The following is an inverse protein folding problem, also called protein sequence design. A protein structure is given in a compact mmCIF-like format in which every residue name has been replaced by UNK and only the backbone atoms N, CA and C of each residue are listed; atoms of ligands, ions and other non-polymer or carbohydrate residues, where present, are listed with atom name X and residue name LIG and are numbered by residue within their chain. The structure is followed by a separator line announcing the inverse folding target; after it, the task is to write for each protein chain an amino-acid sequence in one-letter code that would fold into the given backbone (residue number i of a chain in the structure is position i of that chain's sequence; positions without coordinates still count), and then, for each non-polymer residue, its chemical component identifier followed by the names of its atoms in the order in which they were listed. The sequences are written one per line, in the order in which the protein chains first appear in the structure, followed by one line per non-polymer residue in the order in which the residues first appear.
data_IF_406488384208
#
_entry.id   IF_406488384208
#
_cell.length_a   1.000
_cell.length_b   1.000
_cell.length_c   1.000
_cell.angle_alpha   90.00
_cell.angle_beta   90.00
_cell.angle_gamma   90.00
#
_symmetry.space_group_name_H-M   'P 1'
#
loop_
_entity.id
_entity.type
_entity.pdbx_description
1 polymer ?
#
# COMPACT_ATOMS: atom_id res chain seq x y z
N UNK A 1 4.53 -5.03 17.35
CA UNK A 1 5.00 -6.48 17.86
C UNK A 1 6.08 -6.64 17.31
N UNK A 2 6.90 -7.57 17.72
CA UNK A 2 8.22 -8.48 17.46
C UNK A 2 8.08 -8.91 16.13
N UNK A 3 9.11 -8.95 15.76
CA UNK A 3 9.53 -9.53 14.67
C UNK A 3 8.89 -11.23 14.07
N UNK A 4 8.78 -11.79 14.84
CA UNK A 4 8.31 -13.24 15.08
C UNK A 4 7.15 -12.80 14.89
N UNK A 5 6.26 -12.09 15.49
CA UNK A 5 4.56 -11.83 15.04
C UNK A 5 4.18 -11.50 13.89
N UNK A 6 5.22 -11.10 12.73
CA UNK A 6 5.15 -10.76 11.89
C UNK A 6 5.16 -11.83 10.62
N UNK A 7 5.20 -12.96 11.23
CA UNK A 7 5.34 -14.23 10.16
C UNK A 7 4.16 -14.70 10.15
N UNK A 8 2.78 -14.22 11.45
CA UNK A 8 1.36 -14.97 11.53
C UNK A 8 1.01 -13.84 10.41
N UNK A 9 0.78 -13.95 9.13
CA UNK A 9 -0.16 -13.75 7.98
C UNK A 9 -1.56 -14.40 8.36
N UNK A 10 -2.67 -13.78 7.55
CA UNK A 10 -3.98 -14.07 7.88
C UNK A 10 -3.70 -15.32 6.24
N UNK A 11 -4.37 -16.39 6.33
CA UNK A 11 -4.02 -17.29 5.87
C UNK A 11 -5.29 -16.40 4.36
N UNK A 12 -6.37 -15.64 4.44
CA UNK A 12 -7.10 -15.84 3.50
C UNK A 12 -6.79 -13.84 3.26
N UNK A 13 -5.62 -13.58 3.49
CA UNK A 13 -5.17 -12.62 2.65
C UNK A 13 -4.17 -12.94 1.49
N UNK A 14 -4.42 -12.24 0.70
CA UNK A 14 -3.30 -12.18 -0.70
C UNK A 14 -1.96 -12.86 -0.48
N UNK A 15 -1.36 -13.09 0.57
CA UNK A 15 -0.26 -14.17 0.31
C UNK A 15 -0.29 -15.30 0.36
N UNK A 16 -1.29 -16.13 0.53
CA UNK A 16 -1.62 -17.30 0.40
C UNK A 16 -2.88 -17.75 -0.30
N UNK A 17 -2.61 -19.52 -1.54
CA UNK A 17 -0.94 -19.45 -1.06
C UNK A 17 -0.29 -18.76 -2.15
N UNK A 18 1.34 -18.84 -2.13
CA UNK A 18 1.99 -17.88 -2.90
C UNK A 18 2.06 -18.20 -4.42
N UNK A 19 1.62 -19.75 -5.21
CA UNK A 19 1.72 -19.83 -6.17
C UNK A 19 0.31 -19.54 -7.03
N UNK A 20 -0.62 -19.03 -5.97
CA UNK A 20 -1.97 -18.89 -6.72
C UNK A 20 -1.71 -17.06 -6.38
N UNK A 21 -1.09 -16.44 -5.78
CA UNK A 21 -0.76 -15.27 -5.48
C UNK A 21 0.31 -14.76 -6.68
N UNK A 22 1.34 -15.90 -7.10
CA UNK A 22 2.37 -15.44 -8.42
C UNK A 22 1.48 -15.22 -9.71
N UNK A 23 0.84 -16.42 -9.67
CA UNK A 23 -0.02 -16.44 -10.88
C UNK A 23 -1.06 -15.54 -11.16
N UNK A 24 -1.50 -15.07 -10.05
CA UNK A 24 -2.35 -13.69 -10.13
C UNK A 24 -1.53 -12.66 -10.61
N UNK A 25 -0.37 -12.35 -9.77
CA UNK A 25 -0.06 -11.13 -10.13
C UNK A 25 1.03 -10.73 -11.41
N UNK A 26 1.49 -11.88 -11.82
CA UNK A 26 2.02 -12.12 -13.17
C UNK A 26 0.68 -11.68 -14.15
N UNK A 27 -0.64 -12.43 -13.96
CA UNK A 27 -1.27 -12.10 -14.70
C UNK A 27 -2.10 -10.58 -15.08
N UNK A 28 -2.25 -10.36 -14.00
CA UNK A 28 -2.35 -8.70 -13.23
C UNK A 28 -1.33 -7.26 -14.41
N UNK A 29 -0.43 -7.98 -14.06
CA UNK A 29 1.36 -7.40 -15.06
C UNK A 29 1.43 -7.71 -16.14
N UNK A 30 1.11 -8.84 -16.74
CA UNK A 30 1.00 -8.66 -18.25
C UNK A 30 -0.61 -8.14 -18.92
N UNK A 31 -1.99 -8.06 -18.05
CA UNK A 31 -2.68 -6.78 -18.77
C UNK A 31 -2.05 -5.56 -18.70
N UNK A 32 -1.68 -5.11 -17.91
CA UNK A 32 -0.78 -3.59 -17.68
C UNK A 32 -1.61 -3.15 -16.21
N UNK A 33 -2.05 -3.69 -15.60
CA UNK A 33 -3.32 -3.44 -15.12
C UNK A 33 -2.62 -3.01 -13.25
N UNK A 34 -3.49 -2.50 -12.56
CA UNK A 34 -3.45 -2.02 -11.25
C UNK A 34 -4.04 -2.97 -10.13
N UNK A 35 -3.52 -3.55 -8.94
CA UNK A 35 -4.15 -4.19 -8.29
C UNK A 35 -5.22 -3.29 -6.75
N UNK A 36 -6.28 -3.34 -6.95
CA UNK A 36 -6.96 -2.79 -6.10
C UNK A 36 -7.26 -3.21 -4.79
N UNK A 37 -7.40 -2.82 -3.65
CA UNK A 37 -7.79 -4.09 -2.39
C UNK A 37 -8.17 -3.24 -1.27
N UNK A 38 -8.97 -3.22 -0.40
CA UNK A 38 -9.62 -3.07 0.52
C UNK A 38 -9.47 -3.85 1.93
N UNK A 39 -10.33 -3.63 3.02
CA UNK A 39 -10.45 -4.68 4.28
C UNK A 39 -8.64 -4.32 4.99
N UNK A 40 -7.69 -3.83 4.71
CA UNK A 40 -6.56 -4.21 5.36
C UNK A 40 -6.48 -3.18 6.43
N UNK A 41 -7.49 -2.13 6.55
CA UNK A 41 -7.58 -0.86 7.15
C UNK A 41 -6.11 -0.23 7.36
N UNK A 42 -5.16 -0.64 6.66
CA UNK A 42 -3.88 0.29 5.80
C UNK A 42 -3.78 0.89 4.70
N UNK A 43 -4.18 2.35 4.67
CA UNK A 43 -4.09 2.68 3.28
C UNK A 43 -2.37 2.47 2.93
N UNK A 44 -1.90 1.91 1.45
CA UNK A 44 -0.64 1.70 1.42
C UNK A 44 -0.46 1.67 -0.51
N UNK A 45 0.50 2.41 -0.92
CA UNK A 45 0.59 1.68 -2.14
C UNK A 45 1.93 0.72 -2.01
N UNK A 46 2.14 -0.41 -3.06
CA UNK A 46 2.54 -1.55 -3.06
C UNK A 46 3.04 -1.81 -4.29
N UNK A 47 4.49 -2.00 -4.44
CA UNK A 47 5.21 -2.27 -5.78
C UNK A 47 5.30 -4.02 -5.42
N UNK A 48 4.17 -4.80 -5.90
CA UNK A 48 4.43 -6.42 -6.05
C UNK A 48 5.89 -6.71 -6.68
N UNK A 49 6.67 -7.84 -5.23
CA UNK A 49 7.55 -8.88 -5.84
C UNK A 49 6.98 -10.52 -6.38
N UNK A 50 7.30 -10.88 -7.43
CA UNK A 50 7.69 -12.30 -7.86
C UNK A 50 8.43 -12.82 -7.63
N UNK A 51 9.70 -12.73 -8.79
CA UNK A 51 10.18 -13.48 -8.50
C UNK A 51 11.99 -12.54 -7.77
N UNK A 52 11.43 -11.05 -8.15
CA UNK A 52 12.26 -10.09 -7.36
C UNK A 52 11.56 -9.33 -6.84
N UNK A 53 12.33 -7.89 -6.67
CA UNK A 53 11.50 -6.86 -6.33
C UNK A 53 11.01 -5.97 -7.13
N UNK A 54 9.85 -5.21 -7.50
CA UNK A 54 9.24 -4.71 -8.17
C UNK A 54 9.06 -5.29 -9.65
N UNK A 55 8.67 -7.04 -9.43
CA UNK A 55 8.73 -7.28 -11.10
C UNK A 55 7.34 -7.59 -11.13
N UNK A 56 6.14 -7.22 -10.18
CA UNK A 56 4.93 -7.73 -10.15
C UNK A 56 4.55 -6.01 -10.29
N UNK A 57 2.72 -5.96 -10.50
CA UNK A 57 2.08 -5.19 -10.42
C UNK A 57 1.94 -4.10 -9.23
N UNK A 58 1.64 -2.74 -9.28
CA UNK A 58 1.60 -2.10 -8.83
C UNK A 58 -0.26 -2.25 -7.85
N UNK A 59 -0.24 -2.36 -6.60
CA UNK A 59 -1.14 -2.10 -5.79
C UNK A 59 -1.08 -0.70 -5.11
N UNK A 60 -2.89 -0.54 -4.81
CA UNK A 60 -3.47 0.32 -3.95
C UNK A 60 -4.50 -0.24 -2.73
N UNK A 61 -3.94 -0.46 -1.89
CA UNK A 61 -4.67 -0.71 -0.76
C UNK A 61 -5.41 0.55 -0.37
N UNK A 62 -6.90 0.57 -0.31
CA UNK A 62 -7.75 1.99 0.00
C UNK A 62 -8.06 2.00 1.12
N UNK A 63 -8.38 3.28 1.84
CA UNK A 63 -8.77 3.45 3.56
C UNK A 63 -10.04 2.73 3.59
N UNK A 64 -10.34 2.50 4.48
CA UNK A 64 -11.58 1.92 5.14
C UNK A 64 -12.28 3.81 5.57
N UNK A 65 -13.33 3.97 4.97
CA UNK A 65 -14.08 4.85 5.02
C UNK A 65 -15.03 5.05 6.13
N UNK A 66 -15.19 3.75 6.88
CA UNK A 66 -16.53 3.87 8.17
C UNK A 66 -15.71 3.41 9.06
N UNK A 67 -14.39 2.38 8.88
CA UNK A 67 -14.43 1.96 10.16
C UNK A 67 -13.32 2.60 11.02
N UNK A 68 -13.91 3.38 11.78
CA UNK A 68 -13.12 3.74 13.18
C UNK A 68 -12.51 3.57 14.25
N UNK A 69 -12.46 2.48 14.50
CA UNK A 69 -12.53 1.61 15.54
C UNK A 69 -11.04 0.77 15.58
N UNK A 70 -11.15 0.52 14.52
CA UNK A 70 -10.13 -0.54 14.33
C UNK A 70 -8.89 0.30 12.61
N UNK A 71 -7.83 0.19 12.90
CA UNK A 71 -6.91 0.67 12.24
C UNK A 71 -5.75 -0.20 12.40
N UNK A 72 -4.98 -0.25 10.99
CA UNK A 72 -3.57 -0.86 11.30
C UNK A 72 -2.61 0.66 11.22
N UNK A 73 -1.45 0.36 11.31
CA UNK A 73 -0.38 1.03 10.78
C UNK A 73 1.10 0.22 10.67
N UNK A 74 1.50 1.02 9.91
CA UNK A 74 2.95 0.25 8.96
C UNK A 74 4.08 0.69 10.05
N UNK A 75 4.32 -0.30 10.62
CA UNK A 75 5.49 0.39 11.44
C UNK A 75 6.74 -0.89 11.97
N UNK A 76 7.41 -0.50 10.62
CA UNK A 76 8.39 -1.75 10.48
C UNK A 76 9.95 -1.68 11.96
N UNK A 77 10.23 -2.97 12.37
CA UNK A 77 11.19 -2.84 13.27
C UNK A 77 12.60 -2.74 12.64
N UNK A 78 13.52 -2.32 13.42
CA UNK A 78 14.90 -1.81 12.92
C UNK A 78 15.71 -2.90 12.22
N UNK A 79 15.47 -4.42 12.30
CA UNK A 79 15.97 -5.61 11.42
C UNK A 79 15.28 -5.66 10.50
N UNK A 80 14.09 -4.68 9.84
CA UNK A 80 13.68 -5.45 8.49
C UNK A 80 14.57 -4.40 7.66
N UNK A 81 14.58 -5.32 6.57
CA UNK A 81 15.66 -4.23 5.51
C UNK A 81 14.43 -3.15 4.63
N UNK A 82 14.10 -2.38 4.80
CA UNK A 82 13.51 -1.50 3.88
C UNK A 82 14.52 -0.15 4.08
N UNK A 83 14.71 0.56 2.46
CA UNK A 83 15.35 1.40 1.77
C UNK A 83 14.56 2.54 1.61
N UNK A 84 15.06 3.63 2.65
CA UNK A 84 13.87 4.65 2.52
C UNK A 84 14.17 5.98 1.72
N UNK A 85 13.22 5.94 1.07
CA UNK A 85 13.30 6.59 -0.49
C UNK A 85 12.32 8.01 -0.10
N UNK A 86 11.45 7.97 0.80
CA UNK A 86 10.74 9.38 1.23
C UNK A 86 10.55 9.95 2.33
N UNK A 87 11.28 11.15 2.65
CA UNK A 87 11.54 12.09 3.70
C UNK A 87 10.61 11.94 4.05
N UNK A 88 9.31 12.16 4.02
CA UNK A 88 7.70 12.06 3.81
C UNK A 88 7.18 11.12 5.02
N UNK A 89 7.67 9.61 4.24
CA UNK A 89 7.02 8.61 4.33
C UNK A 89 8.38 7.55 4.91
N UNK A 90 9.20 7.42 6.01
CA UNK A 90 10.34 6.80 6.83
C UNK A 90 10.65 5.81 6.16
N UNK A 91 9.47 4.51 6.47
CA UNK A 91 9.19 3.20 6.46
C UNK A 91 8.90 2.84 5.01
N UNK A 92 9.21 3.70 3.95
CA UNK A 92 8.97 3.00 2.44
C UNK A 92 10.24 2.26 2.50
N UNK A 93 10.24 1.67 0.97
CA UNK A 93 11.26 0.32 1.01
C UNK A 93 10.85 -0.71 0.74
N UNK A 94 12.07 -1.59 0.43
CA UNK A 94 11.67 -2.82 0.20
C UNK A 94 11.89 -4.22 1.34
N UNK A 95 10.97 -4.51 1.62
CA UNK A 95 10.47 -5.55 2.37
C UNK A 95 10.18 -7.19 1.80
N UNK A 96 10.11 -8.05 3.17
CA UNK A 96 9.02 -9.11 2.93
C UNK A 96 7.99 -8.68 3.72
N UNK A 97 7.12 -9.61 3.05
CA UNK A 97 5.85 -9.51 4.25
C UNK A 97 5.87 -11.12 5.15
N UNK A 98 4.59 -11.15 5.42
CA UNK A 98 4.81 -11.99 6.88
C UNK A 98 5.14 -13.93 5.56
N UNK A 99 4.69 -14.17 4.84
CA UNK A 99 4.76 -15.16 3.76
C UNK A 99 6.13 -15.03 3.28
N UNK A 100 7.32 -14.02 3.31
CA UNK A 100 8.72 -13.52 2.73
C UNK A 100 8.28 -13.42 1.30
N UNK A 101 7.02 -13.09 0.80
CA UNK A 101 6.84 -12.39 -0.51
C UNK A 101 7.59 -11.09 -0.86
N UNK A 102 8.27 -10.97 -1.68
CA UNK A 102 8.97 -9.68 -1.19
C UNK A 102 8.10 -8.49 -1.97
N UNK A 103 7.68 -7.20 -1.66
CA UNK A 103 7.14 -6.20 -1.97
C UNK A 103 8.25 -5.03 -1.80
N UNK A 104 7.71 -3.67 -2.35
CA UNK A 104 8.19 -2.24 -1.89
C UNK A 104 6.98 -1.36 -1.78
N UNK A 105 7.33 -1.02 -0.67
CA UNK A 105 5.99 -0.08 0.45
C UNK A 105 6.64 1.44 -0.23
N UNK A 106 5.47 1.98 -1.00
CA UNK A 106 6.01 3.25 -1.45
C UNK A 106 4.91 4.14 -0.26
N UNK A 107 4.07 4.48 0.01
CA UNK A 107 2.85 4.77 1.00
C UNK A 107 2.23 3.97 1.57
N UNK A 108 2.49 4.67 2.68
CA UNK A 108 1.14 4.35 3.74
C UNK A 108 0.20 5.60 4.17
N UNK A 109 -0.54 5.35 5.12
CA UNK A 109 -1.49 6.36 5.63
C UNK A 109 -1.69 5.46 6.95
N UNK A 110 -1.20 6.38 7.88
CA UNK A 110 -0.90 6.23 9.17
C UNK A 110 0.29 6.81 9.91
N UNK A 111 -0.16 8.14 9.97
CA UNK A 111 0.74 8.85 10.01
C UNK A 111 1.31 8.56 11.82
N UNK A 112 0.72 7.99 12.98
CA UNK A 112 1.02 7.91 14.40
C UNK A 112 0.05 6.90 14.54
N UNK A 113 0.19 6.17 15.81
CA UNK A 113 -0.48 4.84 16.27
C UNK A 113 -1.44 4.89 16.70
N UNK A 114 -2.29 6.60 16.84
CA UNK A 114 -3.20 7.00 17.58
C UNK A 114 -4.55 7.14 16.81
N UNK A 115 -4.04 7.80 15.56
CA UNK A 115 -4.98 7.99 13.94
C UNK A 115 -5.25 7.29 13.25
N UNK A 116 -6.51 7.24 13.45
CA UNK A 116 -7.36 6.48 12.00
C UNK A 116 -6.50 6.76 10.56
N UNK A 117 -5.87 5.76 10.21
CA UNK A 117 -6.00 5.92 8.52
C UNK A 117 -7.03 5.69 7.92
N UNK A 118 -8.51 6.13 8.17
CA UNK A 118 -9.57 6.12 7.87
C UNK A 118 -10.03 7.22 6.92
N UNK A 119 -10.37 7.04 5.39
CA UNK A 119 -10.86 7.98 4.74
C UNK A 119 -11.07 6.85 3.43
N UNK A 120 -10.91 7.56 2.25
CA UNK A 120 -10.81 7.62 0.96
C UNK A 120 -10.52 7.97 -0.30
N UNK A 121 -10.23 7.08 -1.47
CA UNK A 121 -9.02 7.00 -2.15
C UNK A 121 -9.48 7.69 -3.86
N UNK A 122 -8.81 8.44 -4.43
CA UNK A 122 -9.49 8.11 -5.57
C UNK A 122 -7.82 7.64 -6.71
N UNK A 123 -8.41 7.17 -7.57
CA UNK A 123 -7.12 6.65 -8.65
C UNK A 123 -7.61 7.57 -9.80
N UNK A 124 -6.77 8.29 -10.31
CA UNK A 124 -6.84 8.89 -11.55
C UNK A 124 -5.55 8.28 -12.76
N UNK A 125 -6.25 7.47 -14.05
CA UNK A 125 -5.27 7.49 -15.01
C UNK A 125 -5.01 8.33 -16.11
N UNK A 126 -3.80 8.85 -16.27
CA UNK A 126 -3.29 9.67 -17.25
C UNK A 126 -2.53 7.94 -18.43
N UNK A 127 -3.45 7.91 -19.31
CA UNK A 127 -3.34 7.03 -20.59
C UNK A 127 -2.28 7.61 -21.79
N UNK A 128 -1.76 8.93 -21.63
CA UNK A 128 -1.10 9.59 -22.44
C UNK A 128 0.29 9.76 -22.15
N UNK A 129 0.73 9.49 -21.05
CA UNK A 129 1.69 9.23 -20.03
C UNK A 129 2.26 7.88 -19.46
N UNK A 130 0.91 6.85 -19.51
CA UNK A 130 0.82 5.82 -18.89
C UNK A 130 0.97 5.86 -17.50
N UNK A 131 0.37 6.60 -16.70
CA UNK A 131 0.62 7.21 -15.50
C UNK A 131 -0.81 6.79 -14.66
N UNK A 132 -0.78 6.37 -13.66
CA UNK A 132 -1.63 6.40 -12.28
C UNK A 132 -1.22 7.02 -11.37
N UNK A 133 -1.83 7.84 -10.50
CA UNK A 133 -1.90 8.45 -9.42
C UNK A 133 -2.89 7.75 -8.30
N UNK A 134 -2.40 7.81 -7.25
CA UNK A 134 -3.12 7.07 -6.05
C UNK A 134 -3.08 8.85 -5.14
N UNK A 135 -4.09 8.73 -5.01
CA UNK A 135 -5.07 9.65 -3.72
C UNK A 135 -4.95 9.00 -2.34
N UNK A 136 -4.82 9.93 -1.46
CA UNK A 136 -5.80 9.00 -0.12
C UNK A 136 -5.63 10.42 0.92
N UNK A 137 -7.18 10.44 1.08
CA UNK A 137 -7.46 11.47 1.52
C UNK A 137 -8.13 11.39 3.17
N UNK A 138 -8.17 11.77 4.04
CA UNK A 138 -8.37 11.64 5.46
C UNK A 138 -10.18 11.90 5.40
N UNK A 139 -10.98 11.12 6.26
CA UNK A 139 -12.27 10.83 5.95
C UNK A 139 -13.45 11.88 5.97
N UNK A 140 -12.52 13.11 6.86
CA UNK A 140 -13.49 14.24 7.62
C UNK A 140 -12.72 15.43 6.54
N UNK A 141 -11.88 14.99 5.17
CA UNK A 141 -11.43 16.07 4.64
C UNK A 141 -12.56 16.27 3.29
N UNK A 142 -12.84 17.97 3.28
CA UNK A 142 -13.80 18.28 1.95
C UNK A 142 -12.84 18.81 1.09
N UNK A 143 -12.76 17.66 -0.52
CA UNK A 143 -11.53 17.16 -1.17
C UNK A 143 -12.33 18.65 -2.07
N UNK A 144 -14.10 19.37 -1.98
CA UNK A 144 -14.05 20.83 -3.21
C UNK A 144 -13.58 22.17 -2.88
N UNK A 145 -12.48 21.47 -1.07
CA UNK A 145 -12.04 22.81 -1.11
C UNK A 145 -10.51 23.42 -1.26
N UNK A 146 -10.03 24.38 -1.71
CA UNK A 146 -8.96 24.69 -2.48
C UNK A 146 -7.75 24.20 -1.60
N UNK A 147 -7.68 24.51 -0.03
CA UNK A 147 -7.10 23.71 1.14
C UNK A 147 -6.65 22.51 1.41
N UNK A 148 -7.97 21.46 1.31
CA UNK A 148 -7.94 20.26 1.63
C UNK A 148 -6.69 19.39 1.09
N UNK A 149 -6.40 18.66 1.81
CA UNK A 149 -5.24 17.93 2.28
C UNK A 149 -5.36 16.30 2.15
N UNK A 150 -4.65 15.13 1.31
CA UNK A 150 -4.52 14.05 1.71
C UNK A 150 -3.59 13.73 2.87
N UNK A 151 -3.45 12.76 3.24
CA UNK A 151 -2.28 12.02 3.86
C UNK A 151 -1.21 12.21 3.40
N UNK A 152 -0.23 12.70 4.79
CA UNK A 152 1.83 13.24 4.83
C UNK A 152 1.98 12.47 3.34
N UNK A 153 2.70 12.59 2.96
CA UNK A 153 3.59 12.02 1.36
C UNK A 153 2.73 11.33 0.49
N UNK A 154 1.27 11.97 -0.04
CA UNK A 154 0.34 11.33 -0.89
C UNK A 154 0.07 12.99 -1.67
N UNK A 155 -0.41 13.19 -3.28
CA UNK A 155 -0.56 11.40 -3.61
C UNK A 155 1.17 10.62 -4.30
N UNK A 156 0.65 9.56 -4.61
CA UNK A 156 1.86 8.79 -5.49
C UNK A 156 1.40 8.22 -6.95
N UNK A 157 2.68 8.68 -7.60
CA UNK A 157 2.46 8.23 -9.07
C UNK A 157 3.34 7.96 -9.79
N UNK A 158 2.54 6.71 -10.40
CA UNK A 158 3.67 5.81 -10.67
C UNK A 158 3.29 5.67 -12.23
N UNK A 159 4.35 4.88 -12.87
CA UNK A 159 4.18 4.60 -14.14
C UNK A 159 3.71 3.04 -14.23
N UNK A 160 3.35 2.82 -15.23
CA UNK A 160 2.82 1.11 -15.84
C UNK A 160 3.42 0.74 -16.67
#
# INVERSE_FOLDING_TARGET
GKASNRLHADLDSNGWPQHGRDKALSLIQKAGAVHIAGDQHLPTVIHHGINDYEDGPWAFVVPAIVNNYYSRWWWPEDEMPGENNNDLLPWTGRYLDGFKNKITMHAYANPDSESSGSGFGFIRFNLENKEVTFECWPRGEDVSKPDAKQYRGWPITVKL
#
